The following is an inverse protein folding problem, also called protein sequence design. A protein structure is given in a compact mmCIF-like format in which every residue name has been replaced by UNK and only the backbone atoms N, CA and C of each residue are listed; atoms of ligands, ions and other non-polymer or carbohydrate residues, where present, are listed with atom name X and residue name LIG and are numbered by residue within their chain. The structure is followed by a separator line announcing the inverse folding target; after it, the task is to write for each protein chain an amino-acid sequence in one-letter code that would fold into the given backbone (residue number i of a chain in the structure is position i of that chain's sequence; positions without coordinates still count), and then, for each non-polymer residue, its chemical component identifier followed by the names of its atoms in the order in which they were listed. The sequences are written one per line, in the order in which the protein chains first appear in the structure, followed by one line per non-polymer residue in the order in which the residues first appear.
data_IF_857361607303
#
_entry.id   IF_857361607303
#
_cell.length_a   1.000
_cell.length_b   1.000
_cell.length_c   1.000
_cell.angle_alpha   90.00
_cell.angle_beta   90.00
_cell.angle_gamma   90.00
#
_symmetry.space_group_name_H-M   'P 1'
#
loop_
_entity.id
_entity.type
_entity.pdbx_description
1 polymer ?
#
# COMPACT_ATOMS: atom_id res chain seq x y z
N UNK A 1 -82.76 -88.37 -62.80
CA UNK A 1 -83.92 -86.81 -63.14
C UNK A 1 -84.32 -86.85 -61.42
N UNK A 2 -84.04 -85.50 -60.90
CA UNK A 2 -84.15 -85.01 -59.46
C UNK A 2 -85.98 -84.82 -59.77
N UNK A 3 -86.70 -85.31 -58.87
CA UNK A 3 -87.92 -85.68 -58.84
C UNK A 3 -88.59 -84.45 -58.35
N UNK A 4 -89.72 -83.71 -59.54
CA UNK A 4 -90.35 -82.56 -59.47
C UNK A 4 -90.50 -82.44 -57.78
N UNK A 5 -90.88 -83.05 -56.74
CA UNK A 5 -92.22 -83.06 -55.19
C UNK A 5 -90.26 -82.38 -54.74
N UNK A 6 -88.85 -83.01 -54.96
CA UNK A 6 -88.09 -82.60 -53.88
C UNK A 6 -87.55 -80.97 -54.34
N UNK A 7 -87.72 -80.46 -55.38
CA UNK A 7 -87.65 -79.26 -55.95
C UNK A 7 -88.60 -78.13 -55.01
N UNK A 8 -90.00 -78.33 -55.33
CA UNK A 8 -91.04 -77.92 -54.90
C UNK A 8 -90.91 -77.78 -53.44
N UNK A 9 -90.29 -79.05 -52.24
CA UNK A 9 -89.85 -78.59 -51.07
C UNK A 9 -89.06 -78.15 -50.67
N UNK A 10 -87.54 -77.92 -51.20
CA UNK A 10 -86.65 -76.95 -51.42
C UNK A 10 -87.12 -75.68 -51.76
N UNK A 11 -87.64 -75.21 -52.93
CA UNK A 11 -88.15 -74.07 -53.08
C UNK A 11 -89.67 -73.18 -52.24
N UNK A 12 -90.19 -74.40 -50.98
CA UNK A 12 -91.08 -73.81 -50.21
C UNK A 12 -90.22 -73.81 -48.58
N UNK A 13 -89.33 -74.62 -48.77
CA UNK A 13 -88.27 -74.39 -47.24
C UNK A 13 -87.20 -73.31 -47.77
N UNK A 14 -86.70 -72.73 -48.81
CA UNK A 14 -86.04 -71.51 -49.48
C UNK A 14 -87.33 -70.35 -49.05
N UNK A 15 -88.54 -70.43 -49.39
CA UNK A 15 -89.38 -69.17 -48.80
C UNK A 15 -89.80 -68.97 -47.90
N UNK A 16 -89.72 -70.40 -47.03
CA UNK A 16 -90.23 -69.72 -45.15
C UNK A 16 -88.88 -69.34 -44.85
N UNK A 17 -87.78 -69.54 -45.08
CA UNK A 17 -86.32 -69.42 -44.38
C UNK A 17 -86.21 -67.60 -44.87
N UNK A 18 -86.73 -67.23 -45.79
CA UNK A 18 -86.58 -65.74 -46.41
C UNK A 18 -87.69 -65.07 -45.27
N UNK A 19 -88.96 -65.60 -45.49
CA UNK A 19 -90.42 -65.07 -45.00
C UNK A 19 -89.67 -64.60 -43.42
N UNK A 20 -88.95 -65.71 -42.80
CA UNK A 20 -88.27 -65.47 -41.32
C UNK A 20 -86.90 -64.35 -41.75
N UNK A 21 -86.50 -64.27 -42.30
CA UNK A 21 -85.32 -63.54 -42.51
C UNK A 21 -85.77 -61.92 -42.17
N UNK A 22 -86.79 -61.38 -43.69
CA UNK A 22 -87.68 -60.54 -43.65
C UNK A 22 -88.28 -59.86 -42.36
N UNK A 23 -88.94 -60.51 -41.67
CA UNK A 23 -89.64 -60.73 -40.25
C UNK A 23 -88.43 -60.26 -39.41
N UNK A 24 -87.70 -60.45 -39.39
CA UNK A 24 -86.41 -60.60 -38.71
C UNK A 24 -86.01 -58.72 -38.89
N UNK A 25 -85.53 -58.90 -39.46
CA UNK A 25 -84.85 -57.35 -40.36
C UNK A 25 -86.11 -56.13 -39.85
N UNK A 26 -87.37 -56.43 -40.16
CA UNK A 26 -88.09 -55.49 -40.18
C UNK A 26 -88.74 -55.22 -38.11
N UNK A 27 -88.15 -55.81 -37.17
CA UNK A 27 -88.19 -55.96 -36.02
C UNK A 27 -87.15 -55.49 -35.75
N UNK A 28 -85.36 -55.41 -36.32
CA UNK A 28 -84.74 -55.32 -35.95
C UNK A 28 -85.03 -53.19 -36.52
N UNK A 29 -85.05 -53.12 -37.90
CA UNK A 29 -85.13 -51.90 -38.30
C UNK A 29 -86.31 -51.07 -37.34
N UNK A 30 -87.65 -51.67 -36.90
CA UNK A 30 -88.20 -50.74 -36.64
C UNK A 30 -87.69 -50.79 -34.72
N UNK A 31 -86.48 -51.36 -34.47
CA UNK A 31 -86.00 -51.00 -32.84
C UNK A 31 -84.79 -50.30 -32.83
N UNK A 32 -84.41 -50.14 -34.30
CA UNK A 32 -83.21 -49.05 -34.58
C UNK A 32 -84.03 -47.89 -34.74
N UNK A 33 -85.17 -47.49 -35.95
CA UNK A 33 -86.09 -46.46 -36.07
C UNK A 33 -86.72 -46.08 -34.25
N UNK A 34 -87.08 -46.52 -33.38
CA UNK A 34 -87.46 -46.63 -31.98
C UNK A 34 -86.29 -45.65 -31.17
N UNK A 35 -85.38 -46.43 -31.69
CA UNK A 35 -83.72 -46.06 -31.02
C UNK A 35 -83.52 -44.43 -31.39
N UNK A 36 -84.03 -44.38 -32.84
CA UNK A 36 -83.34 -43.15 -33.98
C UNK A 36 -84.60 -42.06 -33.81
N UNK A 37 -85.51 -42.57 -33.50
CA UNK A 37 -87.05 -41.89 -33.18
C UNK A 37 -87.29 -41.25 -32.08
N UNK A 38 -86.44 -41.92 -31.34
CA UNK A 38 -86.82 -40.89 -29.83
C UNK A 38 -85.83 -40.30 -30.17
N UNK A 39 -87.04 -38.71 -30.33
CA UNK A 39 -86.19 -37.45 -30.18
C UNK A 39 -86.06 -37.37 -29.22
N UNK A 40 -84.81 -37.25 -28.51
CA UNK A 40 -84.24 -36.62 -27.49
C UNK A 40 -84.26 -35.41 -27.75
N UNK A 41 -85.26 -34.18 -27.07
CA UNK A 41 -85.71 -33.07 -26.86
C UNK A 41 -83.69 -32.70 -27.10
N UNK A 42 -83.69 -31.61 -28.05
CA UNK A 42 -83.01 -30.97 -28.37
C UNK A 42 -83.15 -29.75 -27.52
N UNK A 43 -83.21 -30.26 -25.96
CA UNK A 43 -83.12 -28.81 -24.93
C UNK A 43 -82.12 -27.63 -25.21
N UNK A 44 -81.64 -26.50 -25.08
CA UNK A 44 -80.63 -25.82 -25.22
C UNK A 44 -80.40 -25.49 -23.74
N UNK A 45 -80.04 -27.31 -23.28
CA UNK A 45 -79.22 -27.06 -22.38
C UNK A 45 -77.70 -27.89 -23.13
N UNK A 46 -77.03 -26.25 -22.70
CA UNK A 46 -75.05 -26.68 -22.59
C UNK A 46 -74.89 -27.76 -21.50
N UNK A 47 -74.20 -28.49 -22.27
CA UNK A 47 -74.62 -30.31 -20.64
C UNK A 47 -73.39 -28.88 -19.88
N UNK A 48 -73.52 -29.62 -18.35
CA UNK A 48 -72.83 -29.12 -17.55
C UNK A 48 -70.88 -29.61 -17.78
N UNK A 49 -70.91 -29.93 -18.40
CA UNK A 49 -69.44 -30.95 -18.70
C UNK A 49 -68.75 -29.37 -19.85
N UNK A 50 -69.86 -28.52 -20.43
CA UNK A 50 -69.45 -27.56 -21.05
C UNK A 50 -68.69 -26.32 -20.37
N UNK A 51 -69.23 -25.69 -19.30
CA UNK A 51 -69.27 -24.87 -18.34
C UNK A 51 -68.02 -25.26 -17.74
N UNK A 52 -67.52 -26.14 -16.97
CA UNK A 52 -66.67 -27.01 -16.48
C UNK A 52 -65.32 -26.96 -17.18
N UNK A 53 -65.74 -27.23 -18.28
CA UNK A 53 -64.33 -27.23 -19.53
C UNK A 53 -63.73 -25.70 -19.43
N UNK A 54 -64.71 -24.77 -19.68
CA UNK A 54 -64.95 -23.45 -20.05
C UNK A 54 -63.73 -22.60 -18.44
N UNK A 55 -64.54 -23.27 -17.49
CA UNK A 55 -63.87 -22.58 -16.06
C UNK A 55 -62.91 -23.13 -15.92
N UNK A 56 -62.44 -24.66 -16.34
CA UNK A 56 -61.05 -24.96 -16.07
C UNK A 56 -59.98 -24.37 -17.33
N UNK A 57 -60.41 -24.03 -18.50
CA UNK A 57 -59.65 -23.24 -19.84
C UNK A 57 -59.10 -21.46 -19.04
N UNK A 58 -59.83 -21.57 -18.24
CA UNK A 58 -59.85 -20.10 -17.89
C UNK A 58 -58.84 -19.65 -16.84
N UNK A 59 -58.95 -21.26 -16.41
CA UNK A 59 -58.20 -20.73 -14.86
C UNK A 59 -56.64 -21.02 -15.42
N UNK A 60 -56.43 -22.38 -16.47
CA UNK A 60 -55.18 -22.69 -17.00
C UNK A 60 -54.50 -21.14 -18.01
N UNK A 61 -55.64 -20.59 -18.65
CA UNK A 61 -55.46 -19.08 -18.92
C UNK A 61 -54.59 -18.44 -17.77
N UNK A 62 -55.35 -18.04 -17.19
CA UNK A 62 -55.02 -17.30 -16.18
C UNK A 62 -53.32 -17.50 -15.33
N UNK A 63 -53.22 -18.97 -14.73
CA UNK A 63 -52.21 -19.56 -14.69
C UNK A 63 -50.78 -19.14 -15.63
N UNK A 64 -51.17 -19.68 -16.71
CA UNK A 64 -50.19 -19.60 -17.97
C UNK A 64 -49.98 -17.94 -17.87
N UNK A 65 -50.55 -17.06 -17.67
CA UNK A 65 -50.13 -15.53 -17.72
C UNK A 65 -49.22 -15.08 -16.45
N UNK A 66 -49.53 -16.40 -15.21
CA UNK A 66 -49.44 -15.35 -14.20
C UNK A 66 -47.93 -16.26 -14.02
N UNK A 67 -47.10 -17.57 -14.53
CA UNK A 67 -45.69 -18.26 -14.89
C UNK A 67 -45.08 -17.52 -15.92
N UNK A 68 -45.54 -16.86 -16.99
CA UNK A 68 -45.70 -15.84 -18.18
C UNK A 68 -44.69 -14.59 -17.42
N UNK A 69 -45.37 -14.02 -16.49
CA UNK A 69 -45.21 -12.47 -15.62
C UNK A 69 -43.85 -13.27 -14.96
N UNK A 70 -43.99 -14.34 -14.10
CA UNK A 70 -42.73 -14.71 -12.96
C UNK A 70 -41.51 -15.60 -13.83
N UNK A 71 -41.74 -15.46 -15.27
CA UNK A 71 -40.32 -15.86 -16.14
C UNK A 71 -39.89 -14.53 -16.59
N UNK A 72 -40.50 -13.41 -16.88
CA UNK A 72 -40.26 -12.24 -17.17
C UNK A 72 -39.40 -11.49 -16.14
N UNK A 73 -39.84 -11.57 -14.92
CA UNK A 73 -39.31 -11.32 -13.74
C UNK A 73 -37.85 -12.20 -12.99
N UNK A 74 -37.90 -13.28 -13.44
CA UNK A 74 -36.84 -14.09 -13.48
C UNK A 74 -36.09 -13.57 -14.32
N UNK A 75 -35.92 -13.51 -15.51
CA UNK A 75 -35.11 -13.03 -16.32
C UNK A 75 -34.29 -11.77 -16.33
N UNK A 76 -35.58 -10.89 -16.03
CA UNK A 76 -34.77 -9.73 -15.57
C UNK A 76 -33.64 -9.70 -14.61
N UNK A 77 -34.16 -10.29 -13.42
CA UNK A 77 -33.17 -10.40 -12.09
C UNK A 77 -31.85 -11.16 -12.65
N UNK A 78 -32.29 -12.14 -13.45
CA UNK A 78 -30.95 -12.72 -14.29
C UNK A 78 -29.33 -11.88 -14.63
N UNK A 79 -30.55 -10.75 -15.54
CA UNK A 79 -29.92 -10.18 -16.64
C UNK A 79 -29.40 -8.98 -15.45
N UNK A 80 -29.70 -8.39 -13.91
CA UNK A 80 -29.06 -7.35 -12.86
C UNK A 80 -27.90 -8.82 -12.15
N UNK A 81 -28.01 -9.95 -12.05
CA UNK A 81 -27.22 -10.69 -11.63
C UNK A 81 -25.60 -10.48 -12.46
N UNK A 82 -25.83 -10.42 -13.69
CA UNK A 82 -24.84 -10.65 -14.47
C UNK A 82 -23.94 -9.12 -14.72
N UNK A 83 -25.16 -7.95 -14.42
CA UNK A 83 -24.32 -7.16 -14.16
C UNK A 83 -23.48 -7.11 -12.87
N UNK A 84 -24.16 -7.56 -12.01
CA UNK A 84 -23.02 -7.62 -10.34
C UNK A 84 -22.08 -8.59 -10.98
N UNK A 85 -21.78 -9.50 -11.80
CA UNK A 85 -20.90 -10.52 -11.63
C UNK A 85 -19.95 -9.66 -12.70
N UNK A 86 -20.13 -8.68 -13.49
CA UNK A 86 -19.47 -7.95 -14.50
C UNK A 86 -18.48 -6.92 -13.38
N UNK A 87 -19.34 -6.30 -12.69
CA UNK A 87 -18.69 -5.23 -11.36
C UNK A 87 -17.83 -6.01 -10.87
N UNK A 88 -18.01 -7.27 -10.09
CA UNK A 88 -17.21 -7.94 -9.56
C UNK A 88 -16.07 -8.13 -10.03
N UNK A 89 -16.12 -8.77 -11.14
CA UNK A 89 -14.49 -9.28 -12.25
C UNK A 89 -13.99 -7.43 -12.38
N UNK A 90 -14.20 -6.70 -12.60
CA UNK A 90 -13.81 -5.46 -12.34
C UNK A 90 -13.09 -5.17 -11.26
N UNK A 91 -13.90 -4.88 -9.98
CA UNK A 91 -13.14 -4.78 -8.79
C UNK A 91 -12.05 -5.80 -8.38
N UNK A 92 -11.94 -7.19 -8.60
CA UNK A 92 -10.98 -8.45 -8.77
C UNK A 92 -10.34 -7.89 -9.49
N UNK A 93 -9.88 -7.46 -10.76
CA UNK A 93 -9.40 -6.52 -11.73
C UNK A 93 -8.16 -5.54 -11.00
N UNK A 94 -8.96 -4.61 -10.57
CA UNK A 94 -9.00 -3.64 -9.68
C UNK A 94 -8.13 -4.01 -8.68
N UNK A 95 -8.67 -4.83 -7.31
CA UNK A 95 -7.71 -5.23 -6.56
C UNK A 95 -6.61 -6.05 -6.38
N UNK A 96 -6.44 -6.50 -8.03
CA UNK A 96 -5.24 -7.43 -8.66
C UNK A 96 -4.19 -6.23 -8.75
N UNK A 97 -4.32 -5.44 -9.74
CA UNK A 97 -3.55 -4.27 -10.11
C UNK A 97 -3.28 -3.47 -8.59
N UNK A 98 -3.88 -3.10 -8.11
CA UNK A 98 -3.54 -2.57 -6.64
C UNK A 98 -2.89 -3.32 -6.03
N UNK A 99 -2.91 -4.83 -5.42
CA UNK A 99 -2.39 -5.61 -4.68
C UNK A 99 -0.28 -5.82 -5.20
N UNK A 100 -0.27 -5.67 -6.74
CA UNK A 100 0.99 -5.67 -7.56
C UNK A 100 1.65 -4.47 -7.23
N UNK A 101 1.08 -3.00 -7.11
CA UNK A 101 1.32 -1.74 -7.10
C UNK A 101 1.90 -1.82 -5.54
N UNK A 102 1.02 -2.58 -4.94
CA UNK A 102 1.78 -2.79 -3.29
C UNK A 102 2.79 -3.05 -3.20
N UNK A 103 2.95 -4.85 -3.60
CA UNK A 103 4.45 -5.33 -3.92
C UNK A 103 5.41 -4.74 -4.31
N UNK A 104 5.32 -4.04 -5.41
CA UNK A 104 6.33 -3.20 -6.11
C UNK A 104 7.11 -2.12 -5.00
N UNK A 105 6.44 -1.30 -4.94
CA UNK A 105 6.21 -0.21 -3.37
C UNK A 105 7.23 -0.45 -2.50
N UNK A 106 6.31 -2.04 -1.79
CA UNK A 106 7.37 -2.66 -0.75
C UNK A 106 8.32 -3.35 -1.26
N UNK A 107 8.64 -3.66 -2.28
CA UNK A 107 10.47 -3.99 -2.76
C UNK A 107 11.19 -2.51 -2.84
N UNK A 108 10.88 -1.70 -3.62
CA UNK A 108 11.30 -0.16 -3.65
C UNK A 108 11.70 0.65 -2.07
N UNK A 109 10.66 0.11 -1.22
CA UNK A 109 10.90 0.75 0.35
C UNK A 109 12.25 -0.23 0.65
N UNK A 110 12.32 -1.51 0.75
CA UNK A 110 13.34 -2.71 1.08
C UNK A 110 14.82 -1.90 0.51
N UNK A 111 14.99 -1.62 -0.57
CA UNK A 111 16.16 -1.45 -1.84
C UNK A 111 16.30 -0.26 -0.98
N UNK A 112 15.56 0.79 -0.87
CA UNK A 112 16.06 2.20 -0.29
C UNK A 112 16.50 2.15 1.33
N UNK A 113 15.82 1.48 2.06
CA UNK A 113 15.97 0.61 3.55
C UNK A 113 17.17 0.41 3.41
N UNK A 114 17.80 -0.36 2.17
CA UNK A 114 18.88 -1.00 2.80
C UNK A 114 20.10 -0.08 1.77
N UNK A 115 19.85 0.88 0.93
CA UNK A 115 20.65 1.97 0.46
C UNK A 115 20.98 3.05 1.43
N UNK A 116 20.29 3.33 2.44
CA UNK A 116 20.05 3.95 3.49
C UNK A 116 21.05 3.30 4.58
N UNK A 117 21.14 2.65 5.24
CA UNK A 117 21.84 1.62 5.94
C UNK A 117 22.94 1.45 5.76
N UNK A 118 23.18 0.73 4.28
CA UNK A 118 24.93 1.04 3.30
C UNK A 118 25.61 2.24 3.99
N UNK A 119 24.81 3.14 3.32
CA UNK A 119 25.23 4.61 3.10
C UNK A 119 25.84 5.30 4.78
N UNK A 120 25.09 5.31 5.65
CA UNK A 120 24.74 5.32 6.92
C UNK A 120 26.20 4.99 7.69
N UNK A 121 26.35 3.42 7.17
CA UNK A 121 27.33 2.89 7.72
C UNK A 121 28.97 3.09 7.24
N UNK A 122 28.88 3.40 5.90
CA UNK A 122 29.40 4.01 5.34
C UNK A 122 30.51 5.56 5.69
N UNK A 123 29.41 6.03 5.80
CA UNK A 123 30.12 7.67 6.12
C UNK A 123 29.93 7.75 8.24
N UNK A 124 29.81 6.95 8.77
CA UNK A 124 30.32 6.36 9.89
C UNK A 124 31.48 6.11 10.06
N UNK A 125 31.76 5.40 9.49
CA UNK A 125 33.30 4.51 9.07
C UNK A 125 33.97 5.51 8.66
N UNK A 126 33.96 6.06 7.58
CA UNK A 126 34.74 7.21 7.50
C UNK A 126 35.10 8.44 8.29
N UNK A 127 34.12 9.43 9.41
CA UNK A 127 34.01 9.97 10.05
C UNK A 127 34.75 9.05 11.21
N UNK A 128 34.44 8.30 11.23
CA UNK A 128 35.22 7.60 12.84
C UNK A 128 37.21 7.90 12.65
N UNK A 129 37.76 7.09 11.24
CA UNK A 129 38.64 6.87 10.77
C UNK A 129 39.23 8.23 10.64
N UNK A 130 38.45 9.52 10.11
CA UNK A 130 39.49 10.79 10.09
C UNK A 130 38.97 11.31 11.32
N UNK A 131 38.56 11.14 12.35
CA UNK A 131 38.67 11.55 13.99
C UNK A 131 39.61 10.70 14.42
N UNK A 132 39.94 9.75 13.93
CA UNK A 132 41.46 9.19 14.58
C UNK A 132 42.76 9.42 14.29
N UNK A 133 42.39 10.08 12.79
CA UNK A 133 43.35 10.26 12.40
C UNK A 133 44.13 11.93 12.81
N UNK A 134 42.72 12.67 12.77
CA UNK A 134 43.39 13.59 13.15
C UNK A 134 43.15 13.84 14.79
N UNK A 135 42.76 13.04 15.60
CA UNK A 135 43.27 12.91 17.27
C UNK A 135 44.74 12.57 17.29
N UNK A 136 45.28 11.77 16.15
CA UNK A 136 47.01 11.28 15.84
C UNK A 136 47.56 12.49 15.51
N UNK A 137 47.13 13.38 14.56
CA UNK A 137 48.19 14.56 13.97
C UNK A 137 47.69 16.01 15.32
N UNK A 138 46.97 15.81 15.65
CA UNK A 138 47.11 16.85 17.38
C UNK A 138 47.90 16.81 17.87
N UNK A 139 47.73 15.01 18.06
CA UNK A 139 48.98 14.39 19.42
C UNK A 139 50.66 14.64 19.17
N UNK A 140 50.67 14.32 17.42
CA UNK A 140 51.80 14.75 16.93
C UNK A 140 52.25 16.42 16.97
N UNK A 141 51.59 17.11 16.95
CA UNK A 141 51.59 18.75 16.74
C UNK A 141 51.51 19.23 18.30
N UNK A 142 51.27 19.07 19.36
CA UNK A 142 50.87 18.86 20.75
C UNK A 142 52.37 18.33 21.11
N UNK A 143 53.25 17.43 20.78
CA UNK A 143 54.35 16.39 20.95
C UNK A 143 55.62 17.39 20.27
N UNK A 144 55.70 17.81 19.04
CA UNK A 144 55.94 19.20 17.98
C UNK A 144 56.32 20.28 19.58
N UNK A 145 55.19 20.40 19.48
CA UNK A 145 54.96 22.14 20.46
C UNK A 145 55.85 22.07 21.81
N UNK A 146 55.38 20.76 22.06
CA UNK A 146 55.57 21.11 24.12
C UNK A 146 57.49 20.23 23.32
N UNK A 147 58.39 19.97 22.69
CA UNK A 147 59.65 20.03 22.40
C UNK A 147 60.05 21.10 21.82
N UNK A 148 59.66 22.35 20.94
CA UNK A 148 59.66 23.39 20.83
C UNK A 148 60.14 24.21 21.68
N UNK A 149 58.69 24.00 22.57
CA UNK A 149 58.48 24.99 23.84
C UNK A 149 59.82 24.66 24.70
N UNK A 150 59.89 23.44 25.45
CA UNK A 150 61.29 23.05 25.83
C UNK A 150 62.42 23.68 25.74
N UNK A 151 62.60 23.79 24.79
CA UNK A 151 63.95 24.32 23.69
C UNK A 151 63.99 25.84 23.86
N UNK A 152 62.65 26.56 24.55
CA UNK A 152 63.17 28.30 24.63
C UNK A 152 63.18 28.81 26.10
N UNK A 153 63.29 27.46 27.12
CA UNK A 153 63.64 27.74 28.16
C UNK A 153 64.54 27.58 28.85
N UNK A 154 65.49 28.75 29.96
CA UNK A 154 66.69 28.91 29.85
C UNK A 154 66.04 28.86 31.34
N UNK A 155 66.84 27.69 32.11
CA UNK A 155 66.67 28.08 34.14
C UNK A 155 67.89 29.03 34.29
N UNK A 156 67.05 30.24 34.88
CA UNK A 156 67.91 30.98 35.83
C UNK A 156 67.82 30.73 37.16
N UNK A 157 68.26 30.13 38.36
CA UNK A 157 67.82 29.76 39.16
C UNK A 157 66.24 29.20 39.33
N UNK A 158 65.27 29.52 40.44
CA UNK A 158 63.85 29.30 40.84
C UNK A 158 63.11 29.91 39.89
N UNK A 159 63.37 30.54 38.77
CA UNK A 159 62.32 31.25 38.16
C UNK A 159 62.84 30.98 36.34
N UNK A 160 61.42 30.38 36.01
CA UNK A 160 61.58 30.46 34.53
C UNK A 160 61.16 31.27 33.67
N UNK A 161 62.06 31.97 33.20
CA UNK A 161 62.13 33.11 32.32
C UNK A 161 61.77 32.97 30.57
N UNK A 162 61.06 33.33 29.63
CA UNK A 162 61.67 32.85 28.11
C UNK A 162 62.30 33.88 27.88
N UNK A 163 62.92 32.88 27.03
CA UNK A 163 64.38 34.09 26.86
C UNK A 163 63.90 35.43 25.92
N UNK A 164 63.11 35.38 25.08
CA UNK A 164 62.96 36.74 24.28
C UNK A 164 62.62 38.16 25.28
N UNK A 165 62.10 37.65 26.36
CA UNK A 165 61.45 39.26 27.11
C UNK A 165 62.68 39.70 27.87
N UNK A 166 63.91 38.89 28.30
CA UNK A 166 64.94 39.44 28.72
C UNK A 166 66.21 39.96 28.28
N UNK A 167 65.95 39.45 26.64
CA UNK A 167 66.59 39.66 25.54
C UNK A 167 66.48 41.68 25.67
N UNK A 168 65.20 41.83 25.05
CA UNK A 168 64.13 42.93 24.93
C UNK A 168 64.49 43.89 26.00
N UNK A 169 64.31 43.30 27.53
CA UNK A 169 64.58 44.70 28.19
C UNK A 169 66.06 44.88 28.42
N UNK A 170 66.84 44.40 28.73
CA UNK A 170 68.44 44.08 28.36
C UNK A 170 69.04 44.90 27.48
N UNK A 171 68.49 44.98 26.28
CA UNK A 171 68.52 45.59 24.90
C UNK A 171 68.42 47.17 25.11
N UNK A 172 66.90 47.23 25.46
CA UNK A 172 65.89 48.60 25.40
C UNK A 172 67.41 49.20 27.16
N UNK A 173 67.09 48.64 28.01
CA UNK A 173 68.41 49.52 28.92
C UNK A 173 69.67 49.90 28.54
N UNK A 174 70.28 48.96 28.11
CA UNK A 174 71.36 49.03 27.37
C UNK A 174 71.21 50.17 26.02
N UNK A 175 70.22 49.95 25.23
CA UNK A 175 69.98 51.38 24.02
C UNK A 175 69.83 52.74 25.13
N UNK A 176 68.99 52.75 26.15
CA UNK A 176 68.74 54.00 27.28
C UNK A 176 70.16 54.62 27.67
N UNK A 177 70.68 53.30 28.21
CA UNK A 177 72.34 53.53 28.85
C UNK A 177 72.98 54.08 27.91
N UNK A 178 73.13 53.77 26.34
CA UNK A 178 74.09 54.10 25.56
C UNK A 178 74.01 55.96 25.09
N UNK A 179 72.60 55.90 24.63
CA UNK A 179 72.27 57.43 24.16
C UNK A 179 72.59 58.30 25.21
N UNK A 180 72.30 58.13 26.52
CA UNK A 180 72.97 59.16 27.85
C UNK A 180 73.84 59.05 28.17
N UNK A 181 74.83 58.28 27.49
CA UNK A 181 76.55 58.28 27.20
C UNK A 181 76.85 59.15 26.01
N UNK A 182 75.85 58.54 24.97
CA UNK A 182 76.06 59.81 23.83
C UNK A 182 75.76 60.89 23.68
N UNK A 183 74.87 61.48 24.87
CA UNK A 183 74.24 62.93 25.13
C UNK A 183 75.05 64.03 26.20
N UNK A 184 76.47 62.61 26.19
CA UNK A 184 77.33 63.69 27.38
C UNK A 184 76.82 63.83 29.04
N UNK A 185 75.59 63.47 29.64
CA UNK A 185 75.01 62.63 30.66
C UNK A 185 75.28 62.14 31.96
N UNK A 186 77.03 62.18 31.67
CA UNK A 186 77.70 61.51 33.02
C UNK A 186 76.91 61.75 34.49
N UNK A 187 76.51 62.77 35.00
CA UNK A 187 75.85 63.03 36.10
C UNK A 187 74.61 62.28 36.62
N UNK A 188 74.12 61.92 35.39
CA UNK A 188 72.68 61.45 35.57
C UNK A 188 72.85 59.51 35.89
N UNK A 189 74.00 58.84 35.29
CA UNK A 189 74.16 57.44 35.23
C UNK A 189 74.97 57.39 36.84
N UNK A 190 75.59 58.60 37.14
CA UNK A 190 76.22 58.50 38.78
C UNK A 190 74.91 58.18 39.99
N UNK A 191 74.09 59.35 39.20
CA UNK A 191 73.19 59.88 40.43
C UNK A 191 72.31 58.20 40.76
N UNK A 192 72.19 57.89 42.21
CA UNK A 192 71.32 57.30 43.04
C UNK A 192 69.39 56.68 41.92
N UNK A 193 69.12 57.87 41.33
CA UNK A 193 67.93 57.89 40.46
C UNK A 193 68.23 57.17 39.65
N UNK A 194 69.77 56.79 38.79
CA UNK A 194 69.29 56.31 37.62
C UNK A 194 69.40 54.70 38.08
N UNK A 195 70.10 54.20 38.88
CA UNK A 195 70.10 53.09 40.07
C UNK A 195 68.51 52.65 40.31
N UNK A 196 67.91 53.20 40.69
CA UNK A 196 66.62 53.27 40.83
C UNK A 196 65.43 53.29 39.83
N UNK A 197 65.60 53.97 38.70
CA UNK A 197 65.36 54.26 37.53
C UNK A 197 64.99 52.61 36.87
N UNK A 198 66.24 52.28 36.99
CA UNK A 198 66.41 50.41 36.53
C UNK A 198 65.78 49.63 37.08
N UNK A 199 65.74 49.81 38.57
CA UNK A 199 64.54 48.99 39.97
C UNK A 199 63.17 49.13 39.44
N UNK A 200 62.80 50.32 39.24
CA UNK A 200 61.28 50.52 38.84
C UNK A 200 61.27 49.62 37.31
N UNK A 201 62.04 50.00 36.60
CA UNK A 201 61.40 49.29 35.35
C UNK A 201 61.42 47.52 35.53
N UNK A 202 62.05 47.00 36.10
CA UNK A 202 62.43 45.52 36.81
C UNK A 202 61.12 45.33 37.32
N UNK A 203 60.66 46.24 38.26
CA UNK A 203 59.61 46.26 39.29
C UNK A 203 58.20 45.97 38.53
N UNK A 204 58.03 47.11 37.47
CA UNK A 204 56.97 47.15 36.64
C UNK A 204 56.72 45.67 35.76
N UNK A 205 58.33 45.36 34.81
CA UNK A 205 58.41 44.31 34.20
C UNK A 205 57.48 43.05 34.94
N UNK A 206 58.04 42.63 36.13
CA UNK A 206 57.21 41.44 36.92
C UNK A 206 56.68 42.02 36.95
N UNK A 207 55.92 43.02 37.71
CA UNK A 207 54.44 43.04 38.04
C UNK A 207 53.30 42.83 36.67
N UNK A 208 54.03 43.29 35.67
CA UNK A 208 53.43 43.07 34.28
C UNK A 208 53.23 41.24 33.85
N UNK A 209 53.87 40.99 34.16
CA UNK A 209 54.15 39.28 34.37
C UNK A 209 53.36 38.62 35.10
N UNK A 210 53.32 39.06 35.86
CA UNK A 210 52.66 38.89 37.28
C UNK A 210 51.09 38.80 36.68
N UNK A 211 50.59 40.02 36.04
CA UNK A 211 49.37 40.20 35.77
C UNK A 211 48.87 39.54 34.42
N UNK A 212 49.18 39.76 33.37
CA UNK A 212 49.41 38.32 32.14
C UNK A 212 49.39 37.11 32.19
N UNK A 213 49.90 36.74 33.39
CA UNK A 213 49.61 35.71 34.08
C UNK A 213 48.35 34.77 35.00
N UNK A 214 48.15 36.15 35.92
CA UNK A 214 46.95 35.86 36.46
C UNK A 214 45.62 35.90 35.58
N UNK A 215 45.60 36.39 34.06
CA UNK A 215 44.73 37.10 33.88
C UNK A 215 44.55 35.83 32.37
N UNK A 216 45.09 34.64 32.58
CA UNK A 216 44.92 33.50 31.54
C UNK A 216 44.59 32.47 32.32
N UNK A 217 44.24 32.58 33.62
CA UNK A 217 43.29 31.46 34.45
C UNK A 217 42.20 31.66 35.12
N UNK A 218 41.34 33.29 34.29
CA UNK A 218 40.08 33.60 34.34
C UNK A 218 39.67 33.03 32.75
#
# INVERSE_FOLDING_TARGET
MKNDNQVKDDINGRLHSLDQTVRSVEKRLRAVERRLSVDVPVEDYIPEYETNLEEALESTMTEVISIRAEMNNLILNNSRNHEYDILLQELNSEITSLNSQITELREENIKLSEQVMMKDNSETEEIQTLSVDIRNEISQLNMRLEKAENHNRINIGSVKVPVELSGIVGAAILALTGFLIMNGQWDIIRSAYFSFGIALVFAVAVLMKFYLVNSKTA
#
